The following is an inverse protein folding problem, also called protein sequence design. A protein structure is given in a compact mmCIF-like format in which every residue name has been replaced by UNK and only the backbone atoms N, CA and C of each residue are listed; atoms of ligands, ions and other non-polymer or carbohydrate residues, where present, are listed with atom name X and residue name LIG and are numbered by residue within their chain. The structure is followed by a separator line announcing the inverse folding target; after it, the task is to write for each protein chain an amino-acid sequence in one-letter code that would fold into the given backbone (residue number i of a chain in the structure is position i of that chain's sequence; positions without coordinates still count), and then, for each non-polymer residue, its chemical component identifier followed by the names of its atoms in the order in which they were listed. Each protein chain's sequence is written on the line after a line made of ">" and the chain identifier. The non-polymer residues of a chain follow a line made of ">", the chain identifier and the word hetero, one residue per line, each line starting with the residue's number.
data_IF_601653715742
#
_entry.id   IF_601653715742
#
_cell.length_a   1.000
_cell.length_b   1.000
_cell.length_c   1.000
_cell.angle_alpha   90.00
_cell.angle_beta   90.00
_cell.angle_gamma   90.00
#
_symmetry.space_group_name_H-M   'P 1'
#
loop_
_entity.id
_entity.type
_entity.pdbx_description
1 polymer ?
#
# COMPACT_ATOMS: atom_id res chain seq x y z
N UNK A 1 25.64 -9.56 3.41
CA UNK A 1 24.38 -8.75 2.27
C UNK A 1 24.50 -7.22 3.73
N UNK A 2 24.27 -6.15 2.84
CA UNK A 2 24.33 -5.20 3.76
C UNK A 2 23.21 -4.13 3.08
N UNK A 3 22.71 -3.61 3.73
CA UNK A 3 21.63 -2.60 3.59
C UNK A 3 21.82 -1.35 4.53
N UNK A 4 21.84 -0.05 3.81
CA UNK A 4 21.36 1.50 4.91
C UNK A 4 20.56 2.28 4.06
N UNK A 5 19.83 2.83 4.53
CA UNK A 5 18.90 3.81 3.61
C UNK A 5 18.43 5.14 4.85
N UNK A 6 18.59 6.23 4.54
CA UNK A 6 18.85 7.88 5.01
C UNK A 6 17.13 8.50 4.37
N UNK A 7 17.19 8.55 5.74
CA UNK A 7 15.89 10.15 5.65
C UNK A 7 16.33 11.47 6.28
N UNK A 8 16.02 12.18 5.45
CA UNK A 8 16.34 13.41 6.05
C UNK A 8 15.44 14.62 6.37
N UNK A 9 14.39 14.44 5.57
CA UNK A 9 13.06 15.28 5.22
C UNK A 9 11.98 15.23 6.78
N UNK A 10 11.18 15.72 7.58
CA UNK A 10 10.95 15.31 8.27
C UNK A 10 9.50 14.68 8.08
N UNK A 11 8.65 15.61 6.41
CA UNK A 11 7.61 15.04 5.78
C UNK A 11 7.65 13.64 5.73
N UNK A 12 8.81 12.93 4.66
CA UNK A 12 9.06 11.79 4.51
C UNK A 12 9.33 10.58 5.45
N UNK A 13 9.76 11.11 6.91
CA UNK A 13 9.79 10.58 7.95
C UNK A 13 8.52 10.08 8.32
N UNK A 14 7.46 10.71 8.73
CA UNK A 14 6.27 10.67 9.04
C UNK A 14 5.49 10.05 8.35
N UNK A 15 5.55 10.42 7.10
CA UNK A 15 5.16 9.78 5.91
C UNK A 15 5.39 8.09 6.01
N UNK A 16 6.44 7.73 5.90
CA UNK A 16 7.23 6.24 5.71
C UNK A 16 6.73 5.58 7.11
N UNK A 17 6.57 6.75 8.34
CA UNK A 17 5.77 5.39 9.50
C UNK A 17 4.34 5.60 9.15
N UNK A 18 3.46 6.18 8.60
CA UNK A 18 2.27 6.42 8.60
C UNK A 18 2.10 5.02 7.40
N UNK A 19 2.93 4.89 6.30
CA UNK A 19 3.20 3.17 5.65
C UNK A 19 2.89 2.64 6.15
N UNK A 20 4.22 2.43 7.22
CA UNK A 20 3.95 0.86 8.21
C UNK A 20 2.78 0.65 9.37
N UNK A 21 2.59 1.88 9.66
CA UNK A 21 1.40 1.92 10.49
C UNK A 21 0.22 1.33 9.74
N UNK A 22 -0.12 1.91 8.75
CA UNK A 22 -0.97 1.25 7.39
C UNK A 22 -0.95 -0.49 7.36
N UNK A 23 0.59 -0.81 6.99
CA UNK A 23 0.76 -2.37 6.96
C UNK A 23 0.57 -2.77 8.28
N UNK A 24 1.05 -2.42 9.41
CA UNK A 24 0.67 -3.01 10.78
C UNK A 24 -1.20 -3.54 11.06
N UNK A 25 -2.10 -2.81 10.47
CA UNK A 25 -3.38 -3.06 10.18
C UNK A 25 -3.93 -4.03 9.31
N UNK A 26 -2.52 -4.27 8.56
CA UNK A 26 -3.32 -5.18 7.92
C UNK A 26 -2.71 -6.86 7.64
N UNK A 27 -0.86 -6.57 8.31
CA UNK A 27 -0.81 -8.18 8.20
C UNK A 27 -0.15 -8.07 9.50
N UNK A 28 0.17 -9.29 10.49
CA UNK A 28 1.04 -9.26 11.15
C UNK A 28 2.20 -9.69 11.12
N UNK A 29 2.75 -10.29 9.88
CA UNK A 29 3.95 -10.07 9.19
C UNK A 29 4.33 -9.75 7.74
N UNK A 30 5.03 -8.66 7.39
CA UNK A 30 5.22 -8.20 6.03
C UNK A 30 6.08 -8.44 5.62
N UNK A 31 6.31 -8.44 4.31
CA UNK A 31 7.86 -9.07 3.59
C UNK A 31 8.62 -7.23 3.22
N UNK A 32 9.72 -7.24 2.90
CA UNK A 32 10.02 -6.05 2.54
C UNK A 32 11.33 -6.60 1.34
N UNK A 33 10.86 -6.06 0.06
CA UNK A 33 11.67 -6.41 -1.20
C UNK A 33 12.55 -5.33 -1.10
N UNK A 34 13.88 -5.46 -1.00
CA UNK A 34 15.34 -4.49 -1.37
C UNK A 34 15.69 -4.74 -2.70
N UNK A 35 15.16 -3.44 -3.35
CA UNK A 35 15.96 -4.00 -4.93
C UNK A 35 16.70 -2.39 -4.70
N UNK A 36 18.14 -2.01 -6.15
CA UNK A 36 18.84 -0.95 -6.11
C UNK A 36 17.90 0.02 -6.21
N UNK A 37 17.13 0.35 -7.61
CA UNK A 37 16.03 1.74 -7.63
C UNK A 37 14.72 1.56 -6.78
N UNK A 38 14.20 0.76 -5.64
CA UNK A 38 13.41 0.82 -5.31
C UNK A 38 12.96 0.28 -3.90
N UNK A 39 12.13 0.10 -2.76
CA UNK A 39 11.86 -0.49 -1.56
C UNK A 39 10.55 -0.80 -1.98
N UNK A 40 9.95 -2.35 -1.66
CA UNK A 40 8.25 -2.74 -1.44
C UNK A 40 8.04 -3.23 -0.19
N UNK A 41 7.19 -2.77 0.17
CA UNK A 41 6.64 -3.61 1.39
C UNK A 41 5.70 -4.52 1.30
N UNK A 42 5.35 -5.47 1.37
CA UNK A 42 4.24 -6.73 0.77
C UNK A 42 3.48 -6.78 1.72
N UNK A 43 2.36 -6.74 2.20
CA UNK A 43 1.13 -7.03 3.26
C UNK A 43 0.56 -8.29 2.49
N UNK A 44 0.82 -9.46 2.22
CA UNK A 44 0.30 -10.72 1.74
C UNK A 44 -0.89 -11.22 2.69
N UNK A 45 -1.90 -12.45 2.30
CA UNK A 45 -2.81 -12.95 2.59
C UNK A 45 -2.37 -13.90 3.33
N UNK A 46 -2.31 -14.06 4.43
CA UNK A 46 -2.43 -15.67 5.65
C UNK A 46 -3.52 -15.94 4.95
N UNK A 47 -3.36 -17.37 4.83
CA UNK A 47 -4.76 -18.21 3.77
C UNK A 47 -5.41 -18.13 4.83
N UNK A 48 -6.63 -18.06 4.55
CA UNK A 48 -8.34 -17.82 5.06
C UNK A 48 -8.40 -16.34 5.90
N UNK A 49 -7.63 -15.64 5.65
CA UNK A 49 -8.35 -14.01 6.35
C UNK A 49 -9.06 -12.99 5.19
N UNK A 50 -9.82 -12.60 5.32
CA UNK A 50 -10.41 -10.81 4.74
C UNK A 50 -9.42 -9.99 4.36
N UNK A 51 -8.35 -9.87 4.55
CA UNK A 51 -7.12 -9.20 3.92
C UNK A 51 -7.32 -8.77 2.48
N UNK A 52 -6.96 -7.72 2.12
CA UNK A 52 -6.76 -8.24 0.78
C UNK A 52 -4.95 -7.53 0.60
N UNK A 53 -4.60 -7.97 -0.73
CA UNK A 53 -3.30 -7.62 -0.89
C UNK A 53 -3.18 -6.75 -1.00
N UNK A 54 -2.06 -5.89 -0.19
CA UNK A 54 -1.36 -4.36 -0.24
C UNK A 54 0.04 -4.41 -0.38
N UNK A 55 0.58 -4.08 -1.65
CA UNK A 55 2.09 -3.61 -1.56
C UNK A 55 2.04 -1.87 -1.94
N UNK A 56 3.38 -1.75 -1.20
CA UNK A 56 4.08 -0.50 -1.30
C UNK A 56 5.02 -0.32 -1.90
N UNK A 57 5.05 0.91 -2.97
CA UNK A 57 6.25 0.96 -4.31
C UNK A 57 7.01 2.29 -3.40
N UNK A 58 8.66 1.91 -3.29
CA UNK A 58 8.85 3.53 -3.10
C UNK A 58 10.35 3.40 -3.90
N UNK A 59 10.12 4.57 -4.66
CA UNK A 59 11.37 4.82 -5.76
C UNK A 59 12.82 5.50 -4.51
N UNK A 60 13.74 4.93 -4.30
CA UNK A 60 15.03 4.61 -3.88
C UNK A 60 15.49 6.13 -3.73
N UNK A 61 15.21 6.73 -5.39
CA UNK A 61 16.49 7.82 -5.33
C UNK A 61 15.62 9.13 -5.00
N UNK A 62 14.15 8.99 -4.94
CA UNK A 62 13.32 10.12 -4.93
C UNK A 62 13.13 10.08 -3.51
N UNK A 63 13.21 8.96 -2.79
CA UNK A 63 13.04 9.25 -0.84
C UNK A 63 13.94 9.04 -0.34
N UNK A 64 14.92 8.60 -0.60
CA UNK A 64 16.39 8.45 0.62
C UNK A 64 17.41 9.21 0.26
N UNK A 65 17.70 10.11 0.78
CA UNK A 65 19.43 10.18 0.83
C UNK A 65 20.00 9.96 0.34
N UNK A 66 20.44 9.10 1.28
CA UNK A 66 21.01 7.96 0.94
C UNK A 66 20.91 6.24 0.87
N UNK A 67 21.04 5.50 -0.23
CA UNK A 67 20.48 4.60 -0.06
C UNK A 67 21.70 3.24 -0.62
N UNK A 68 22.06 2.31 0.29
CA UNK A 68 23.22 1.67 -0.14
C UNK A 68 23.11 0.03 0.40
N UNK A 69 23.03 -0.31 -0.96
CA UNK A 69 22.63 -1.82 -0.68
C UNK A 69 24.16 -2.32 -1.37
N UNK A 70 24.49 -3.60 -0.41
CA UNK A 70 25.50 -4.64 -0.71
C UNK A 70 24.62 -5.84 -1.02
N UNK A 71 24.87 -6.76 -1.88
CA UNK A 71 24.32 -7.62 -2.56
C UNK A 71 25.58 -8.67 -1.99
N UNK A 72 25.34 -10.22 -1.80
CA UNK A 72 25.85 -11.32 -1.52
C UNK A 72 26.84 -11.67 -2.82
N UNK A 73 26.37 -11.72 -3.60
CA UNK A 73 27.02 -12.12 -4.78
C UNK A 73 26.37 -11.01 -6.29
N UNK A 74 27.48 -11.26 -7.38
CA UNK A 74 27.25 -10.78 -8.61
C UNK A 74 25.82 -11.04 -9.39
N UNK A 75 25.54 -11.95 -9.40
CA UNK A 75 24.23 -12.55 -9.88
C UNK A 75 22.95 -11.85 -9.17
N UNK A 76 22.65 -11.69 -8.68
CA UNK A 76 21.85 -11.19 -7.61
C UNK A 76 21.39 -9.45 -7.87
N UNK A 77 19.65 -9.28 -7.45
CA UNK A 77 19.17 -8.00 -7.96
C UNK A 77 18.68 -7.60 -6.57
N UNK A 78 18.56 -8.29 -5.59
CA UNK A 78 17.82 -8.03 -4.31
C UNK A 78 17.78 -8.61 -2.98
N UNK A 79 17.10 -8.19 -1.91
CA UNK A 79 17.40 -9.14 -0.24
C UNK A 79 15.91 -8.93 0.03
N UNK A 80 15.49 -10.02 0.22
CA UNK A 80 14.00 -10.00 0.83
C UNK A 80 13.68 -10.90 2.47
N UNK A 81 13.42 -9.84 2.92
CA UNK A 81 12.98 -9.78 4.56
C UNK A 81 11.65 -10.02 5.00
N UNK A 82 11.69 -10.94 6.04
CA UNK A 82 10.07 -10.56 6.79
C UNK A 82 10.19 -10.25 8.29
N UNK A 83 9.22 -9.24 8.33
CA UNK A 83 9.24 -8.72 9.78
C UNK A 83 7.86 -8.57 10.23
N UNK A 84 7.61 -8.39 11.24
CA UNK A 84 6.84 -7.72 12.27
C UNK A 84 6.52 -6.02 11.54
N UNK A 85 5.61 -5.77 10.98
CA UNK A 85 5.24 -3.88 10.81
C UNK A 85 4.81 -3.22 12.17
N UNK A 86 4.38 -3.96 13.22
CA UNK A 86 3.56 -3.78 14.14
C UNK A 86 4.86 -3.27 15.13
N UNK A 87 6.27 -4.44 15.01
CA UNK A 87 7.42 -3.57 15.55
C UNK A 87 7.85 -2.82 15.06
N UNK A 88 7.97 -3.10 13.66
CA UNK A 88 8.76 -1.77 12.93
C UNK A 88 7.95 -0.65 12.99
N UNK A 89 6.51 -0.51 13.42
CA UNK A 89 5.66 1.07 13.51
C UNK A 89 6.01 1.39 14.87
N UNK A 90 6.61 0.37 15.84
CA UNK A 90 6.79 0.37 17.15
C UNK A 90 8.34 1.37 17.29
N UNK A 91 9.50 0.99 16.20
CA UNK A 91 11.18 1.31 16.43
C UNK A 91 11.18 2.78 15.54
N UNK A 92 9.78 3.35 14.77
CA UNK A 92 9.70 4.47 14.16
C UNK A 92 9.40 5.28 14.82
N UNK A 93 8.44 5.02 15.98
CA UNK A 93 7.48 5.72 17.19
C UNK A 93 8.00 7.22 17.04
N UNK A 94 9.34 7.54 17.25
CA UNK A 94 10.32 8.64 17.07
C UNK A 94 10.10 9.50 16.21
N UNK A 95 9.49 8.79 15.13
CA UNK A 95 9.51 9.73 13.88
C UNK A 95 8.20 10.74 14.13
N UNK A 96 7.41 10.84 14.80
CA UNK A 96 5.76 11.62 15.43
C UNK A 96 6.57 12.76 15.89
N UNK A 97 7.81 12.76 16.67
CA UNK A 97 8.38 13.76 17.48
C UNK A 97 9.01 14.69 16.26
N UNK A 98 9.85 15.73 16.92
CA UNK A 98 10.80 16.84 15.91
C UNK A 98 12.44 16.18 15.22
N UNK A 99 12.01 14.68 14.40
CA UNK A 99 12.47 13.99 14.15
C UNK A 99 13.43 14.78 12.84
N UNK A 100 14.99 14.60 12.98
CA UNK A 100 15.52 15.39 11.89
C UNK A 100 16.75 14.36 10.84
N UNK A 101 16.63 13.15 11.11
CA UNK A 101 17.44 12.18 10.60
C UNK A 101 17.02 11.01 11.46
N UNK A 102 16.42 9.61 10.23
CA UNK A 102 16.17 8.96 10.28
C UNK A 102 17.04 7.48 9.69
N UNK A 103 17.61 6.58 10.13
CA UNK A 103 18.99 5.68 9.67
C UNK A 103 18.23 4.30 9.75
N UNK A 104 17.93 3.20 8.36
CA UNK A 104 17.90 2.17 8.40
C UNK A 104 18.82 1.58 8.05
N UNK A 105 19.24 0.22 8.74
CA UNK A 105 20.40 -0.23 8.79
C UNK A 105 20.38 -1.64 8.88
N UNK A 106 20.18 -2.86 7.60
CA UNK A 106 20.22 -4.22 7.97
C UNK A 106 22.00 -4.53 8.75
N UNK A 107 21.67 -5.32 10.09
CA UNK A 107 22.86 -5.12 10.98
C UNK A 107 22.72 -7.06 11.14
N UNK A 108 23.57 -7.75 11.95
CA UNK A 108 23.83 -9.31 12.68
C UNK A 108 24.05 -9.11 13.65
N UNK A 109 23.45 -9.23 14.37
CA UNK A 109 23.62 -9.43 15.82
C UNK A 109 24.04 -11.01 16.28
N UNK A 110 22.89 -11.16 17.09
CA UNK A 110 22.78 -12.93 17.52
C UNK A 110 21.85 -13.47 16.80
N UNK A 111 21.04 -12.60 15.70
CA UNK A 111 20.15 -12.61 14.49
C UNK A 111 19.84 -11.63 13.50
N UNK A 112 19.34 -11.39 12.27
CA UNK A 112 19.80 -10.59 11.61
C UNK A 112 18.39 -9.55 12.05
N UNK A 113 18.79 -8.57 12.40
CA UNK A 113 17.77 -7.05 12.59
C UNK A 113 17.53 -6.10 11.63
N UNK A 114 16.93 -5.36 11.37
CA UNK A 114 16.51 -3.91 10.81
C UNK A 114 16.74 -2.67 11.83
N UNK A 115 18.32 -2.26 12.32
CA UNK A 115 18.21 -1.59 12.49
C UNK A 115 17.47 -0.01 12.48
N UNK A 116 17.19 0.80 13.18
CA UNK A 116 16.05 2.36 13.37
C UNK A 116 16.66 3.21 13.94
N UNK A 117 18.01 4.28 13.76
CA UNK A 117 18.69 4.94 14.45
C UNK A 117 17.59 6.03 14.17
N UNK A 118 17.26 7.47 14.65
CA UNK A 118 16.27 8.37 14.45
C UNK A 118 17.01 9.60 15.71
N UNK A 119 17.55 10.84 14.97
CA UNK A 119 17.93 11.90 15.91
C UNK A 119 16.87 13.08 15.77
N UNK A 120 16.30 12.85 17.34
CA UNK A 120 15.80 13.76 17.63
C UNK A 120 15.94 15.17 18.37
N UNK A 121 15.43 16.00 17.93
CA UNK A 121 15.61 17.51 18.62
C UNK A 121 14.61 17.60 20.17
N UNK A 122 15.36 17.69 20.88
CA UNK A 122 14.89 18.06 22.16
C UNK A 122 14.32 19.65 22.19
N UNK A 123 12.45 19.72 22.83
CA UNK A 123 11.88 21.12 22.51
C UNK A 123 12.81 21.96 23.67
N UNK A 124 13.66 21.34 24.91
CA UNK A 124 13.98 22.42 25.74
C UNK A 124 15.85 23.20 25.66
N UNK A 125 16.18 22.43 25.24
CA UNK A 125 17.82 22.19 25.34
C UNK A 125 18.69 22.62 23.36
N UNK A 126 17.39 22.23 22.72
CA UNK A 126 18.27 22.36 21.11
C UNK A 126 19.44 21.24 20.99
N UNK A 127 19.27 20.07 21.93
CA UNK A 127 20.15 19.21 21.52
C UNK A 127 19.61 17.93 21.12
N UNK A 128 20.45 17.30 20.35
CA UNK A 128 19.61 16.37 19.38
C UNK A 128 20.03 15.29 20.44
N UNK A 129 18.89 14.12 20.52
CA UNK A 129 18.81 12.87 20.98
C UNK A 129 18.85 11.94 20.26
N UNK A 130 19.61 11.31 20.22
CA UNK A 130 19.77 9.94 19.17
C UNK A 130 18.99 8.68 20.15
N UNK A 131 17.94 8.14 19.22
CA UNK A 131 16.74 6.44 19.91
C UNK A 131 17.69 5.72 18.52
N UNK A 132 18.35 4.43 19.68
CA UNK A 132 18.40 3.44 18.20
C UNK A 132 17.63 2.44 18.75
N UNK A 133 16.78 1.50 18.07
CA UNK A 133 16.17 0.23 18.05
C UNK A 133 16.33 -0.83 16.97
N UNK A 134 16.42 -1.54 17.36
CA UNK A 134 16.57 -3.28 17.12
C UNK A 134 15.45 -3.72 16.78
N UNK A 135 14.81 -4.33 15.21
CA UNK A 135 13.70 -4.87 14.81
C UNK A 135 13.87 -6.16 14.21
N UNK A 136 13.96 -7.31 14.80
CA UNK A 136 13.92 -8.62 14.46
C UNK A 136 13.79 -8.89 13.13
N UNK A 137 14.40 -9.46 11.91
CA UNK A 137 14.01 -9.59 10.57
C UNK A 137 14.58 -11.06 10.11
N UNK A 138 13.76 -11.78 9.57
CA UNK A 138 13.97 -12.99 8.86
C UNK A 138 14.08 -12.90 7.58
N UNK A 139 15.73 -13.53 7.56
CA UNK A 139 15.84 -13.87 6.01
C UNK A 139 15.52 -14.40 5.05
N UNK A 140 14.61 -14.32 3.89
CA UNK A 140 13.56 -15.26 2.88
C UNK A 140 14.66 -15.92 2.24
N UNK A 141 14.64 -17.11 2.44
CA UNK A 141 15.68 -18.05 1.50
C UNK A 141 15.02 -17.66 -0.04
N UNK A 142 16.27 -17.97 -0.99
CA UNK A 142 15.96 -18.05 -2.54
C UNK A 142 14.79 -18.84 -2.98
N UNK A 143 14.90 -19.74 -2.77
CA UNK A 143 13.64 -20.90 -3.15
C UNK A 143 12.25 -20.51 -2.99
N UNK A 144 12.31 -19.63 -1.95
CA UNK A 144 10.79 -19.23 -1.37
C UNK A 144 10.41 -17.54 -2.11
N UNK A 145 11.41 -17.16 -2.79
CA UNK A 145 11.06 -15.90 -3.31
C UNK A 145 9.77 -15.59 -4.09
N UNK A 146 9.41 -16.69 -5.02
CA UNK A 146 8.73 -16.70 -6.09
C UNK A 146 7.40 -16.68 -5.47
N UNK A 147 7.15 -16.76 -4.00
CA UNK A 147 5.70 -16.85 -3.44
C UNK A 147 5.54 -15.40 -2.94
N UNK A 148 6.35 -14.35 -2.89
CA UNK A 148 6.40 -13.09 -2.66
C UNK A 148 6.74 -12.08 -4.23
N UNK A 149 6.37 -12.39 -5.24
CA UNK A 149 6.43 -11.99 -6.07
C UNK A 149 5.20 -10.77 -6.67
N UNK A 150 5.51 -9.52 -6.75
CA UNK A 150 4.47 -8.57 -6.96
C UNK A 150 3.41 -9.13 -8.37
N UNK A 151 2.61 -9.21 -7.61
CA UNK A 151 1.61 -8.96 -8.70
C UNK A 151 1.77 -7.65 -10.02
N UNK A 152 1.78 -8.21 -11.32
CA UNK A 152 2.18 -6.90 -11.95
C UNK A 152 0.80 -5.74 -11.94
N UNK A 153 0.93 -5.00 -12.05
CA UNK A 153 -0.12 -3.87 -12.10
C UNK A 153 -0.71 -4.25 -13.22
N UNK A 154 -1.84 -4.49 -12.90
CA UNK A 154 -3.73 -5.30 -13.92
C UNK A 154 -3.44 -4.28 -14.54
N UNK A 155 -3.97 -4.38 -15.91
CA UNK A 155 -4.11 -3.67 -17.33
C UNK A 155 -5.93 -3.61 -17.00
N UNK A 156 -6.29 -2.75 -16.13
CA UNK A 156 -7.83 -2.34 -15.98
C UNK A 156 -8.12 -1.50 -16.88
N UNK A 157 -9.86 -2.44 -17.21
CA UNK A 157 -10.43 -1.51 -18.25
C UNK A 157 -11.01 0.12 -18.42
N UNK A 158 -11.22 0.01 -17.05
CA UNK A 158 -11.26 1.54 -16.32
C UNK A 158 -9.98 2.22 -15.06
N UNK A 159 -9.74 3.09 -15.73
CA UNK A 159 -9.31 3.63 -14.40
C UNK A 159 -9.74 5.07 -13.81
N UNK A 160 -10.19 5.31 -12.91
CA UNK A 160 -10.71 6.67 -12.24
C UNK A 160 -10.01 7.57 -10.89
N UNK A 161 -10.26 8.34 -11.02
CA UNK A 161 -9.69 9.12 -9.83
C UNK A 161 -10.41 9.40 -8.49
N UNK A 162 -10.57 9.04 -7.39
CA UNK A 162 -11.98 9.08 -6.98
C UNK A 162 -11.16 10.10 -5.25
N UNK A 163 -11.94 11.46 -5.23
CA UNK A 163 -11.41 12.44 -5.00
C UNK A 163 -11.39 12.20 -3.43
N UNK A 164 -11.88 11.50 -2.42
CA UNK A 164 -11.71 11.06 -0.95
C UNK A 164 -11.66 9.65 -0.52
N UNK A 165 -10.39 9.00 -0.29
CA UNK A 165 -10.82 7.83 0.24
C UNK A 165 -11.32 8.04 2.23
N UNK A 166 -11.56 9.06 2.67
CA UNK A 166 -12.72 9.20 3.79
C UNK A 166 -13.93 8.99 3.45
N UNK A 167 -14.58 9.57 2.37
CA UNK A 167 -15.90 9.48 1.88
C UNK A 167 -15.85 8.11 1.72
N UNK A 168 -15.50 7.64 0.70
CA UNK A 168 -15.31 5.82 0.81
C UNK A 168 -15.38 5.17 1.55
N UNK A 169 -13.84 5.48 2.51
CA UNK A 169 -14.04 4.54 3.76
C UNK A 169 -15.35 4.50 4.56
N UNK A 170 -15.87 5.52 4.88
CA UNK A 170 -17.05 6.07 6.05
C UNK A 170 -18.19 4.92 5.26
N UNK A 171 -18.47 5.17 4.22
CA UNK A 171 -19.58 4.48 3.06
C UNK A 171 -19.10 2.95 3.12
N UNK A 172 -18.33 2.68 2.78
CA UNK A 172 -17.99 1.16 3.08
C UNK A 172 -18.05 0.49 4.05
N UNK A 173 -17.69 1.47 5.15
CA UNK A 173 -17.93 0.70 6.89
C UNK A 173 -19.24 0.90 7.09
N UNK A 174 -19.87 1.29 6.16
CA UNK A 174 -21.96 1.42 6.38
C UNK A 174 -22.12 -0.04 5.67
N UNK A 175 -21.50 0.15 4.46
CA UNK A 175 -22.24 -1.06 3.42
C UNK A 175 -21.50 -2.64 4.15
N UNK A 176 -20.35 -2.94 4.43
CA UNK A 176 -20.33 -4.07 4.78
C UNK A 176 -20.89 -4.67 6.08
N UNK A 177 -21.94 -3.85 6.22
CA UNK A 177 -23.15 -3.94 7.18
C UNK A 177 -24.26 -4.59 7.03
N UNK A 178 -24.64 -4.37 5.78
CA UNK A 178 -25.61 -4.22 4.85
C UNK A 178 -25.23 -5.73 4.30
N UNK A 179 -24.60 -5.50 3.37
CA UNK A 179 -23.84 -6.33 1.96
C UNK A 179 -22.44 -7.43 2.07
N UNK A 180 -22.67 -8.97 2.10
CA UNK A 180 -21.29 -9.06 2.10
C UNK A 180 -20.68 -8.59 0.62
N UNK A 181 -21.29 -8.08 -0.20
CA UNK A 181 -20.44 -7.70 -1.87
C UNK A 181 -20.97 -6.38 -1.83
N UNK A 182 -19.88 -5.70 -3.03
CA UNK A 182 -20.26 -4.36 -3.29
C UNK A 182 -19.61 -3.97 -4.68
N UNK A 183 -20.33 -3.93 -5.69
CA UNK A 183 -19.97 -4.02 -6.47
C UNK A 183 -19.53 -2.34 -7.42
N UNK A 184 -18.76 -2.39 -7.79
CA UNK A 184 -18.09 -0.87 -8.62
C UNK A 184 -18.68 -1.17 -9.80
N UNK A 185 -18.77 -0.27 -10.29
CA UNK A 185 -19.77 0.40 -11.57
C UNK A 185 -19.42 1.45 -12.20
N UNK A 186 -18.29 1.65 -13.11
CA UNK A 186 -18.16 2.96 -13.68
C UNK A 186 -17.92 2.84 -15.38
N UNK A 187 -18.49 3.97 -15.76
CA UNK A 187 -18.65 4.53 -17.09
C UNK A 187 -17.31 5.45 -17.22
N UNK A 188 -16.69 5.86 -18.87
CA UNK A 188 -16.11 6.93 -19.53
C UNK A 188 -16.88 8.08 -19.17
N UNK A 189 -18.16 8.38 -19.28
CA UNK A 189 -18.33 9.48 -18.70
C UNK A 189 -17.95 10.15 -17.05
N UNK A 190 -16.97 9.08 -15.96
CA UNK A 190 -16.80 10.11 -15.36
C UNK A 190 -17.48 9.50 -13.93
N UNK A 191 -18.75 8.76 -14.18
CA UNK A 191 -19.55 8.36 -13.32
C UNK A 191 -19.36 6.90 -12.67
N UNK A 192 -19.05 6.96 -11.39
CA UNK A 192 -18.88 5.63 -10.74
C UNK A 192 -20.14 5.26 -9.45
N UNK A 193 -21.21 3.97 -9.62
CA UNK A 193 -21.55 3.74 -8.49
C UNK A 193 -21.31 2.63 -7.79
N UNK A 194 -21.35 2.70 -6.42
CA UNK A 194 -21.27 1.90 -5.67
C UNK A 194 -22.46 1.14 -5.49
N UNK A 195 -22.84 -0.25 -5.35
CA UNK A 195 -24.03 -1.25 -5.34
C UNK A 195 -23.87 -1.92 -4.34
N UNK A 196 -24.70 -1.64 -3.53
CA UNK A 196 -25.04 -2.87 -2.35
C UNK A 196 -26.78 -3.43 -2.34
N UNK A 197 -26.41 -4.73 -2.85
CA UNK A 197 -27.64 -5.30 -2.65
C UNK A 197 -27.98 -6.45 -1.58
N UNK A 198 -29.01 -5.95 -1.08
CA UNK A 198 -29.63 -7.01 0.13
C UNK A 198 -31.01 -7.64 -0.14
N UNK A 199 -31.52 -8.16 0.06
CA UNK A 199 -33.00 -9.32 0.26
C UNK A 199 -34.01 -8.10 0.43
N UNK A 200 -34.32 -6.95 1.04
CA UNK A 200 -35.35 -6.14 1.30
C UNK A 200 -34.75 -4.85 0.52
N UNK A 201 -33.53 -4.52 -0.03
CA UNK A 201 -33.03 -3.13 -0.62
C UNK A 201 -31.65 -3.28 -1.29
N UNK A 202 -32.06 -2.20 -2.71
CA UNK A 202 -30.34 -2.02 -3.26
C UNK A 202 -30.26 -0.71 -3.03
N UNK A 203 -28.90 -0.37 -2.04
CA UNK A 203 -28.13 0.82 -2.33
C UNK A 203 -27.23 1.01 -3.11
N UNK A 204 -27.35 2.13 -4.16
CA UNK A 204 -26.36 3.11 -4.79
C UNK A 204 -26.03 3.95 -4.46
N UNK A 205 -24.87 4.34 -4.38
CA UNK A 205 -24.48 5.49 -4.29
C UNK A 205 -23.41 6.14 -5.46
N UNK A 206 -24.10 6.95 -5.89
CA UNK A 206 -23.48 7.46 -7.31
C UNK A 206 -22.15 8.93 -6.81
N UNK A 207 -21.18 8.89 -7.06
CA UNK A 207 -20.01 9.39 -7.53
C UNK A 207 -19.61 10.33 -9.02
N UNK A 208 -20.15 11.31 -9.11
CA UNK A 208 -19.94 11.95 -10.46
C UNK A 208 -19.01 12.74 -10.61
N UNK A 209 -18.55 13.44 -11.87
CA UNK A 209 -17.62 14.31 -12.47
C UNK A 209 -16.28 13.78 -11.98
N UNK A 210 -16.09 12.81 -12.13
CA UNK A 210 -14.73 11.81 -11.79
C UNK A 210 -13.68 12.19 -13.03
N UNK A 211 -12.57 12.16 -12.67
CA UNK A 211 -11.62 11.87 -13.58
C UNK A 211 -10.87 10.57 -14.01
N UNK A 212 -10.98 10.95 -15.82
CA UNK A 212 -10.50 9.22 -15.92
C UNK A 212 -9.48 8.97 -16.85
N UNK A 213 -8.15 8.60 -15.44
CA UNK A 213 -7.06 8.57 -15.42
C UNK A 213 -6.84 7.67 -16.89
N UNK A 214 -7.00 6.57 -17.02
CA UNK A 214 -7.13 5.48 -18.38
C UNK A 214 -8.51 4.90 -18.64
N UNK A 215 -8.64 4.44 -20.07
CA UNK A 215 -9.55 3.58 -20.70
C UNK A 215 -8.44 2.83 -21.63
N UNK A 216 -9.04 1.50 -21.27
CA UNK A 216 -8.26 0.08 -22.28
C UNK A 216 -9.19 -0.39 -22.72
N UNK A 217 -10.37 0.15 -24.03
CA UNK A 217 -11.38 -0.75 -24.53
C UNK A 217 -10.85 -2.42 -24.89
N UNK A 218 -11.86 -2.86 -24.57
CA UNK A 218 -11.94 -4.63 -24.72
C UNK A 218 -12.27 -4.82 -26.26
N UNK A 219 -11.53 -5.68 -26.32
CA UNK A 219 -11.30 -6.51 -28.12
C UNK A 219 -12.69 -6.46 -28.94
N UNK A 220 -13.29 -5.23 -29.53
CA UNK A 220 -14.67 -5.44 -29.83
C UNK A 220 -15.13 -4.03 -29.37
N UNK A 221 -14.96 -2.53 -28.74
CA UNK A 221 -15.18 -1.70 -28.60
C UNK A 221 -15.23 -0.39 -29.20
N UNK A 222 -15.80 -0.47 -30.33
CA UNK A 222 -15.35 0.80 -31.27
C UNK A 222 -15.13 2.30 -30.73
N UNK A 223 -16.38 2.25 -30.16
CA UNK A 223 -16.75 3.68 -29.50
C UNK A 223 -16.23 3.84 -27.51
N UNK A 224 -15.08 4.83 -27.47
CA UNK A 224 -14.73 5.14 -26.40
C UNK A 224 -15.90 5.75 -25.54
N UNK A 225 -16.66 6.30 -25.88
CA UNK A 225 -17.56 7.48 -25.60
C UNK A 225 -18.65 6.56 -24.54
N UNK A 226 -18.56 5.72 -24.95
CA UNK A 226 -20.13 4.76 -23.91
C UNK A 226 -19.20 3.12 -23.31
N UNK A 227 -17.72 3.32 -22.47
CA UNK A 227 -17.05 2.66 -22.35
C UNK A 227 -17.21 2.53 -20.67
N UNK A 228 -18.11 0.86 -20.45
CA UNK A 228 -18.63 0.69 -19.09
C UNK A 228 -17.58 -0.44 -18.40
N UNK A 229 -17.54 -0.44 -16.81
CA UNK A 229 -16.83 -1.48 -16.53
C UNK A 229 -17.19 -1.61 -15.02
N UNK A 230 -17.75 -3.40 -14.94
CA UNK A 230 -18.27 -3.37 -13.44
C UNK A 230 -17.62 -4.58 -13.14
N UNK A 231 -17.55 -4.59 -11.30
CA UNK A 231 -17.13 -5.88 -10.62
C UNK A 231 -17.09 -5.84 -9.50
N UNK A 232 -17.90 -7.11 -8.75
CA UNK A 232 -18.65 -7.37 -7.43
C UNK A 232 -16.91 -7.57 -6.88
N UNK A 233 -17.04 -7.52 -5.80
CA UNK A 233 -15.67 -7.82 -4.57
C UNK A 233 -16.65 -7.46 -3.09
N UNK A 234 -15.55 -7.96 -1.90
CA UNK A 234 -15.72 -8.53 -1.07
C UNK A 234 -15.84 -7.46 -0.21
N UNK A 235 -16.72 -6.90 0.50
CA UNK A 235 -16.99 -5.99 1.35
C UNK A 235 -15.95 -5.78 2.53
N UNK A 236 -16.11 -6.68 3.22
CA UNK A 236 -15.04 -6.50 4.35
C UNK A 236 -13.83 -6.49 4.03
N UNK A 237 -13.25 -7.07 2.95
CA UNK A 237 -11.95 -7.14 2.46
C UNK A 237 -11.50 -5.21 1.81
N UNK A 238 -12.97 -4.92 1.20
CA UNK A 238 -12.88 -3.12 1.25
C UNK A 238 -12.68 -2.82 1.94
N UNK A 239 -13.82 -2.54 3.11
CA UNK A 239 -13.47 -1.83 4.32
C UNK A 239 -11.93 -2.11 5.02
N UNK A 240 -11.48 -3.06 5.14
CA UNK A 240 -10.19 -3.39 5.78
C UNK A 240 -9.41 -2.56 5.23
N UNK A 241 -9.20 -2.64 3.95
CA UNK A 241 -8.00 -1.77 2.78
C UNK A 241 -7.96 -0.41 3.60
N UNK A 242 -9.49 0.24 3.05
CA UNK A 242 -9.84 1.75 3.45
C UNK A 242 -9.82 1.84 4.95
N UNK A 243 -10.31 1.29 6.14
CA UNK A 243 -9.81 1.50 7.21
C UNK A 243 -8.50 1.30 8.01
N UNK A 244 -7.78 0.85 7.49
CA UNK A 244 -5.94 0.48 7.60
C UNK A 244 -5.38 2.00 6.88
N UNK A 245 -5.40 2.33 6.06
CA UNK A 245 -4.95 3.25 5.15
C UNK A 245 -4.82 4.62 6.59
N UNK A 246 -3.41 5.01 6.63
CA UNK A 246 -3.19 6.20 7.90
C UNK A 246 -2.55 6.83 7.03
N UNK A 247 -2.02 6.88 5.69
CA UNK A 247 -1.97 7.97 4.82
C UNK A 247 -2.46 9.40 4.54
N UNK A 248 -1.82 10.90 4.35
CA UNK A 248 -2.51 11.59 4.22
C UNK A 248 -2.92 11.40 2.86
N UNK A 249 -4.30 12.12 2.67
CA UNK A 249 -5.52 11.47 1.17
C UNK A 249 -4.64 12.11 0.23
N UNK A 250 -3.70 11.07 -0.57
CA UNK A 250 -3.45 11.04 -1.50
C UNK A 250 -4.82 11.15 -3.13
N UNK A 251 -4.36 11.05 -4.55
CA UNK A 251 -4.83 10.91 -5.22
C UNK A 251 -5.51 9.23 -4.93
N UNK A 252 -6.55 8.90 -4.90
CA UNK A 252 -6.89 7.61 -5.21
C UNK A 252 -7.41 6.95 -6.27
N UNK A 253 -6.82 6.36 -7.37
CA UNK A 253 -7.60 5.72 -8.65
C UNK A 253 -7.60 4.36 -8.13
N UNK A 254 -9.02 4.26 -8.76
CA UNK A 254 -9.71 2.47 -8.84
C UNK A 254 -9.71 2.30 -10.38
N UNK A 255 -9.22 0.87 -10.43
CA UNK A 255 -9.05 0.83 -11.80
C UNK A 255 -9.99 -0.58 -11.27
N UNK A 256 -11.07 -0.57 -12.62
CA UNK A 256 -12.20 -1.70 -12.73
C UNK A 256 -12.09 -2.46 -14.02
N UNK A 257 -11.57 -4.21 -13.47
CA UNK A 257 -11.61 -4.95 -14.73
C UNK A 257 -12.83 -5.67 -15.07
N UNK A 258 -14.02 -5.84 -15.77
CA UNK A 258 -14.89 -6.69 -15.78
C UNK A 258 -14.84 -8.03 -15.41
N UNK A 259 -15.53 -8.27 -14.54
CA UNK A 259 -15.67 -9.47 -13.54
C UNK A 259 -14.56 -10.12 -13.25
N UNK A 260 -13.38 -9.52 -13.05
CA UNK A 260 -11.86 -10.05 -12.71
C UNK A 260 -11.59 -9.31 -11.18
N UNK A 261 -11.13 -7.84 -11.36
CA UNK A 261 -10.50 -7.62 -10.03
C UNK A 261 -10.99 -6.17 -9.96
N UNK A 262 -10.76 -5.44 -9.10
CA UNK A 262 -10.45 -3.88 -8.96
C UNK A 262 -8.97 -3.79 -8.25
N UNK A 263 -8.38 -3.02 -9.07
CA UNK A 263 -7.17 -2.42 -8.73
C UNK A 263 -7.43 -0.85 -7.92
N UNK A 264 -6.61 -0.66 -6.63
CA UNK A 264 -6.95 0.51 -6.17
C UNK A 264 -5.65 0.89 -6.14
N UNK A 265 -4.92 2.52 -6.27
CA UNK A 265 -3.86 2.84 -6.45
C UNK A 265 -4.21 4.44 -5.55
N UNK A 266 -3.11 4.10 -4.72
CA UNK A 266 -3.55 5.42 -3.18
C UNK A 266 -1.93 6.01 -3.33
N UNK A 267 -1.74 7.13 -4.52
CA UNK A 267 -0.40 8.01 -4.94
C UNK A 267 -0.06 8.94 -3.46
N UNK A 268 0.57 8.52 -3.12
CA UNK A 268 0.93 9.68 -1.52
C UNK A 268 2.20 10.83 -2.26
N UNK A 269 2.93 10.46 -3.73
CA UNK A 269 3.39 11.47 -3.50
C UNK A 269 4.25 10.73 -4.84
N UNK A 270 5.09 11.57 -5.78
CA UNK A 270 5.97 11.19 -6.57
C UNK A 270 6.98 9.89 -6.09
N UNK A 271 6.89 8.63 -7.01
CA UNK A 271 7.75 7.67 -6.67
C UNK A 271 7.22 6.97 -5.48
N UNK A 272 6.01 7.44 -4.73
CA UNK A 272 5.41 6.43 -3.79
C UNK A 272 3.79 6.29 -3.71
N UNK A 273 3.69 4.84 -3.96
CA UNK A 273 2.05 4.28 -4.08
C UNK A 273 1.71 3.17 -3.39
N UNK A 274 0.70 2.71 -2.61
CA UNK A 274 0.16 1.89 -1.72
C UNK A 274 -0.71 1.42 -3.14
N UNK A 275 -0.73 0.38 -3.49
CA UNK A 275 -1.49 -0.81 -4.46
C UNK A 275 -2.15 -1.72 -3.48
N UNK A 276 -3.56 -2.05 -3.85
CA UNK A 276 -4.24 -3.48 -3.43
C UNK A 276 -5.05 -4.07 -4.97
N UNK A 277 -5.06 -5.43 -4.33
CA UNK A 277 -5.97 -5.95 -5.47
C UNK A 277 -7.27 -6.36 -4.99
N UNK A 278 -8.34 -6.20 -5.08
CA UNK A 278 -9.39 -6.72 -4.74
C UNK A 278 -10.01 -7.95 -5.63
N UNK A 279 -9.89 -9.27 -5.58
CA UNK A 279 -10.06 -10.14 -6.70
C UNK A 279 -11.90 -10.20 -7.22
N UNK A 280 -12.59 -10.17 -8.01
CA UNK A 280 -14.20 -10.68 -8.24
C UNK A 280 -14.33 -11.98 -6.80
N UNK A 281 -15.78 -11.54 -6.43
CA UNK A 281 -16.49 -12.63 -5.54
C UNK A 281 -17.07 -13.46 -6.77
N UNK A 282 -17.16 -14.81 -6.77
CA UNK A 282 -17.69 -15.58 -8.24
C UNK A 282 -18.68 -15.11 -7.55
N UNK A 283 -20.04 -14.81 -8.13
CA UNK A 283 -21.45 -15.02 -7.92
C UNK A 283 -22.07 -16.29 -8.28
#
# INVERSE_FOLDING_TARGET
>A
MKFKAVMDNAGYMREFLNIIVTLSKLTKECVINIEPDKIHFIANEESGTTAPLVWVDIDAKLYFSEYNIELADSNHSKIMLSTSPANLSRALSSLRSNARHCKLKLINLQFPCLRVEVDVLTQNSNQTRQTAHDVPVTVIPRGEWDYYELPQKPNSKLVLNVPSNRLMRGLIDKIKNLSPTVIFYATSAGEMNLVAETEMATITTRYKNLDIREINPSKGEKNKDQIEASCSVDCKKTSIFFSALQVPTGELSCGIDDDRLIHMEVNIRNGVAIHSILPAVCM
#
